data_IF_088888701929
#
_entry.id   IF_088888701929
#
_cell.length_a   1.000
_cell.length_b   1.000
_cell.length_c   1.000
_cell.angle_alpha   90.00
_cell.angle_beta   90.00
_cell.angle_gamma   90.00
#
_symmetry.space_group_name_H-M   'P 1'
#
loop_
_entity.id
_entity.type
_entity.pdbx_description
1 polymer ?
#
# COMPACT_ATOMS: atom_id res chain seq x y z
N UNK A 1 -12.56 9.32 -1.52
CA UNK A 1 -11.94 10.19 -2.50
C UNK A 1 -10.57 9.56 -1.70
N UNK A 2 -9.96 9.73 -2.97
CA UNK A 2 -8.37 9.45 -2.11
C UNK A 2 -8.03 10.77 -1.45
N UNK A 3 -6.84 10.70 -0.98
CA UNK A 3 -6.43 12.39 -0.50
C UNK A 3 -5.17 12.26 -0.80
N UNK A 4 -4.34 11.43 -0.81
CA UNK A 4 -2.34 11.31 -1.17
C UNK A 4 -2.77 11.10 -2.87
N UNK A 5 -1.85 12.41 -3.27
CA UNK A 5 -0.93 11.98 -4.53
C UNK A 5 0.01 11.57 -4.32
N UNK A 6 0.56 10.75 -3.30
CA UNK A 6 2.08 10.68 -3.26
C UNK A 6 2.59 9.21 -4.37
N UNK A 7 3.17 9.19 -4.91
CA UNK A 7 4.11 7.79 -5.66
C UNK A 7 4.69 7.08 -4.81
N UNK A 8 5.42 7.60 -3.66
CA UNK A 8 6.00 6.55 -2.36
C UNK A 8 5.38 6.02 -1.54
N UNK A 9 5.31 5.15 -0.60
CA UNK A 9 4.79 4.78 0.83
C UNK A 9 5.63 5.67 1.36
N UNK A 10 6.82 5.72 1.56
CA UNK A 10 7.26 7.33 2.37
C UNK A 10 6.71 8.38 2.67
N UNK A 11 6.20 8.83 0.93
CA UNK A 11 5.65 10.26 0.65
C UNK A 11 4.31 10.22 1.29
N UNK A 12 3.81 8.69 0.65
CA UNK A 12 1.88 8.72 1.80
C UNK A 12 2.46 8.80 2.87
N UNK A 13 3.15 8.13 3.74
CA UNK A 13 3.38 8.65 5.07
C UNK A 13 3.82 9.81 5.61
N UNK A 14 4.57 10.44 4.81
CA UNK A 14 4.77 11.75 4.94
C UNK A 14 4.02 13.09 5.15
N UNK A 15 2.87 12.78 4.29
CA UNK A 15 1.75 13.62 3.95
C UNK A 15 1.05 13.36 5.19
N UNK A 16 0.50 12.34 5.96
CA UNK A 16 -0.74 11.74 7.21
C UNK A 16 -0.03 12.82 8.34
N UNK A 17 -1.00 13.49 8.82
CA UNK A 17 -0.90 13.83 10.26
C UNK A 17 -0.24 13.13 11.06
N UNK A 18 0.51 13.56 12.53
CA UNK A 18 1.97 12.82 13.25
C UNK A 18 1.19 11.57 13.91
N UNK A 19 -0.20 12.19 14.89
CA UNK A 19 -1.21 10.46 14.84
C UNK A 19 -1.51 9.74 13.96
N UNK A 20 -2.01 10.07 12.84
CA UNK A 20 -2.32 9.40 12.06
C UNK A 20 -1.30 8.63 11.34
N UNK A 21 0.22 9.29 11.07
CA UNK A 21 1.31 8.26 10.82
C UNK A 21 1.92 7.38 11.61
N UNK A 22 1.78 7.36 13.06
CA UNK A 22 2.14 6.31 14.22
C UNK A 22 1.21 5.59 14.01
N UNK A 23 0.19 5.13 13.81
CA UNK A 23 -0.80 4.32 13.81
C UNK A 23 -0.50 3.49 12.43
N UNK A 24 -0.78 4.44 11.20
CA UNK A 24 -0.13 3.47 10.05
C UNK A 24 0.96 3.11 9.94
N UNK A 25 2.24 3.72 9.98
CA UNK A 25 3.15 2.85 10.12
C UNK A 25 3.13 1.59 11.17
N UNK A 26 2.04 1.23 12.19
CA UNK A 26 2.52 0.14 12.99
C UNK A 26 1.94 -0.81 12.50
N UNK A 27 0.38 -0.13 11.86
CA UNK A 27 -0.16 -1.54 11.19
C UNK A 27 0.86 -2.01 10.22
N UNK A 28 1.46 -0.95 9.37
CA UNK A 28 2.25 -1.35 7.89
C UNK A 28 3.22 -2.22 8.46
N UNK A 29 4.05 -2.23 9.59
CA UNK A 29 5.04 -3.08 10.09
C UNK A 29 4.73 -4.61 10.35
N UNK A 30 3.20 -4.60 10.80
CA UNK A 30 2.80 -5.83 11.34
C UNK A 30 2.90 -6.25 9.70
N UNK A 31 1.92 -5.95 8.95
CA UNK A 31 1.75 -6.59 7.34
C UNK A 31 2.61 -7.15 7.22
N UNK A 32 3.61 -6.07 6.99
CA UNK A 32 5.26 -6.81 6.22
C UNK A 32 5.61 -7.61 7.29
N UNK A 33 5.50 -7.69 8.12
CA UNK A 33 6.15 -8.95 8.78
C UNK A 33 5.61 -10.22 8.78
N UNK A 34 4.26 -10.15 8.64
CA UNK A 34 3.44 -11.29 8.11
C UNK A 34 3.15 -11.42 6.69
N UNK A 35 3.41 -10.85 5.64
CA UNK A 35 3.56 -10.62 4.51
C UNK A 35 4.30 -11.89 3.93
N UNK A 36 3.06 -12.90 3.00
CA UNK A 36 3.98 -13.97 2.38
C UNK A 36 5.29 -13.33 1.93
N UNK A 37 6.21 -14.41 1.16
CA UNK A 37 7.04 -14.60 0.41
C UNK A 37 6.48 -14.05 -0.94
N UNK A 38 6.93 -12.74 -1.89
CA UNK A 38 6.29 -12.71 -3.16
C UNK A 38 5.21 -11.71 -3.51
N UNK A 39 4.96 -11.52 -2.37
CA UNK A 39 4.41 -10.15 -2.36
C UNK A 39 5.20 -8.89 -2.43
N UNK A 40 4.69 -7.47 -2.75
CA UNK A 40 5.35 -6.65 -2.72
C UNK A 40 4.38 -5.48 -2.42
N UNK A 41 5.05 -4.49 -1.34
CA UNK A 41 4.32 -2.70 -1.17
C UNK A 41 4.63 -2.07 -2.32
N UNK A 42 3.40 -1.53 -2.40
CA UNK A 42 3.57 -0.60 -3.76
C UNK A 42 2.46 0.60 -3.32
N UNK A 43 2.49 1.77 -3.77
CA UNK A 43 1.27 2.96 -3.87
C UNK A 43 0.08 2.05 -5.04
N UNK A 44 -0.91 2.21 -4.76
CA UNK A 44 -2.56 1.51 -5.31
C UNK A 44 -3.33 2.36 -5.09
N UNK A 45 -3.88 2.77 -5.97
CA UNK A 45 -5.07 4.44 -5.98
C UNK A 45 -4.85 4.99 -4.69
N UNK A 46 -3.66 5.75 -4.45
CA UNK A 46 -3.31 6.50 -3.40
C UNK A 46 -3.51 6.12 -2.45
N UNK A 47 -3.47 4.83 -2.24
CA UNK A 47 -2.89 3.98 -0.74
C UNK A 47 -2.10 3.03 -0.55
N UNK A 48 -1.45 2.62 0.43
CA UNK A 48 -0.03 1.55 0.60
C UNK A 48 -1.32 -0.04 0.04
N UNK A 49 -0.65 -0.72 -1.04
CA UNK A 49 -1.02 -1.39 -1.32
C UNK A 49 -0.18 -3.24 -1.58
N UNK A 50 -0.45 -3.74 -1.21
CA UNK A 50 0.30 -5.18 -1.28
C UNK A 50 -0.38 -6.16 -2.16
N UNK A 51 0.64 -6.66 -3.64
CA UNK A 51 -0.03 -6.83 -4.50
C UNK A 51 1.09 -8.32 -4.89
N UNK A 52 0.29 -9.02 -5.59
CA UNK A 52 1.27 -9.84 -6.71
C UNK A 52 1.94 -9.00 -7.88
N UNK A 53 3.39 -8.91 -7.52
CA UNK A 53 4.02 -8.31 -8.99
C UNK A 53 3.72 -9.25 -10.11
N UNK A 54 3.87 -8.46 -11.05
CA UNK A 54 3.76 -9.00 -12.84
C UNK A 54 5.02 -10.00 -13.29
N UNK A 55 6.07 -9.99 -12.31
CA UNK A 55 7.26 -10.49 -12.28
C UNK A 55 6.91 -12.07 -12.13
N UNK A 56 5.90 -11.97 -11.40
CA UNK A 56 5.02 -13.59 -10.59
C UNK A 56 3.80 -13.88 -11.21
N UNK A 57 3.28 -12.81 -11.45
CA UNK A 57 2.21 -13.20 -12.41
C UNK A 57 1.53 -12.38 -13.13
N UNK A 58 2.28 -12.48 -14.95
CA UNK A 58 2.15 -11.47 -15.67
C UNK A 58 1.01 -11.74 -16.14
N UNK A 59 -0.05 -12.35 -16.57
CA UNK A 59 -1.30 -12.16 -17.20
C UNK A 59 -2.76 -11.59 -16.02
N UNK A 60 -2.43 -10.88 -15.84
CA UNK A 60 -3.93 -10.07 -15.83
C UNK A 60 -4.63 -9.17 -16.60
N UNK A 61 -6.00 -9.17 -16.38
CA UNK A 61 -7.37 -8.81 -17.68
C UNK A 61 -6.59 -7.45 -17.39
N UNK A 62 -6.11 -6.62 -17.36
CA UNK A 62 -5.73 -5.16 -17.35
C UNK A 62 -4.55 -4.71 -16.84
N UNK A 63 -3.32 -5.30 -17.14
CA UNK A 63 -1.98 -5.25 -17.50
C UNK A 63 -1.49 -4.70 -15.98
N UNK A 64 -2.16 -4.80 -14.46
CA UNK A 64 -1.87 -4.42 -13.54
C UNK A 64 -1.65 -5.38 -12.11
N UNK A 65 -0.59 -4.95 -11.13
CA UNK A 65 0.10 -6.33 -10.49
C UNK A 65 -1.59 -6.55 -9.92
N UNK A 66 -1.77 -7.69 -9.34
CA UNK A 66 -2.83 -7.93 -8.65
C UNK A 66 -3.32 -7.41 -6.86
N UNK A 67 -3.95 -6.76 -6.53
CA UNK A 67 -4.20 -6.15 -5.51
C UNK A 67 -4.84 -7.36 -4.45
N UNK A 68 -4.02 -7.42 -3.13
CA UNK A 68 -4.73 -8.44 -2.38
C UNK A 68 -4.68 -7.73 -1.04
N UNK A 69 -3.99 -6.59 -0.36
CA UNK A 69 -4.91 -5.91 0.56
C UNK A 69 -4.24 -4.86 0.50
N UNK A 70 -4.72 -3.69 1.14
CA UNK A 70 -4.86 -2.34 0.97
C UNK A 70 -5.16 -1.32 2.43
N UNK A 71 -3.90 -0.69 2.58
CA UNK A 71 -4.35 0.48 4.39
C UNK A 71 -4.08 1.88 3.80
N UNK A 72 -5.42 2.09 3.86
CA UNK A 72 -5.66 3.62 4.13
C UNK A 72 -6.15 4.48 5.37
N UNK A 73 -5.73 5.90 5.27
CA UNK A 73 -6.11 6.57 5.95
C UNK A 73 -7.12 7.81 5.40
N UNK A 74 -8.61 7.35 5.06
CA UNK A 74 -9.02 8.32 4.53
C UNK A 74 -9.82 8.70 5.41
N UNK A 75 -10.27 9.01 6.31
CA UNK A 75 -11.00 9.48 7.40
C UNK A 75 -11.27 10.80 7.35
N UNK A 76 -12.07 11.47 7.63
CA UNK A 76 -12.05 12.89 7.42
C UNK A 76 -11.79 13.29 8.80
#
# INVERSE_FOLDING_TARGET
MVQSKSATVEGYLAELAPERRVAIAALRGVIQANLPEGYEESMQFGMIGYVVPLSRYPETANGAPLLYAALASQKR
#
